data_IF_596937860926
#
_entry.id   IF_596937860926
#
_cell.length_a   1.000
_cell.length_b   1.000
_cell.length_c   1.000
_cell.angle_alpha   90.00
_cell.angle_beta   90.00
_cell.angle_gamma   90.00
#
_symmetry.space_group_name_H-M   'P 1'
#
loop_
_entity.id
_entity.type
_entity.pdbx_description
1 polymer ?
#
# COMPACT_ATOMS: atom_id res chain seq x y z
N UNK A 1 -25.63 -65.35 -9.35
CA UNK A 1 -24.39 -65.05 -9.40
C UNK A 1 -24.39 -62.98 -10.01
N UNK A 2 -24.81 -62.88 -10.33
CA UNK A 2 -24.87 -61.26 -10.56
C UNK A 2 -25.33 -60.75 -10.34
N UNK A 3 -26.44 -60.75 -9.63
CA UNK A 3 -27.52 -60.47 -8.17
C UNK A 3 -25.99 -59.76 -7.21
N UNK A 4 -25.35 -60.90 -7.34
CA UNK A 4 -24.48 -60.40 -5.94
C UNK A 4 -23.43 -59.39 -5.92
N UNK A 5 -23.02 -59.58 -7.36
CA UNK A 5 -22.16 -58.46 -7.53
C UNK A 5 -22.56 -57.59 -7.66
N UNK A 6 -23.72 -57.07 -8.40
CA UNK A 6 -24.21 -55.29 -7.89
C UNK A 6 -24.48 -55.37 -6.84
N UNK A 7 -24.55 -56.25 -5.54
CA UNK A 7 -24.85 -55.54 -3.95
C UNK A 7 -23.19 -55.13 -3.40
N UNK A 8 -22.42 -55.80 -3.82
CA UNK A 8 -20.83 -56.28 -3.19
C UNK A 8 -20.47 -54.83 -4.22
N UNK A 9 -20.22 -54.46 -5.36
CA UNK A 9 -20.35 -53.01 -5.97
C UNK A 9 -21.07 -51.97 -5.12
N UNK A 10 -22.36 -52.00 -5.07
CA UNK A 10 -22.71 -50.66 -4.06
C UNK A 10 -22.44 -51.03 -2.84
N UNK A 11 -22.20 -51.88 -2.78
CA UNK A 11 -21.39 -51.74 -0.62
C UNK A 11 -19.74 -50.92 -0.81
N UNK A 12 -19.15 -51.17 -2.09
CA UNK A 12 -17.69 -50.61 -2.09
C UNK A 12 -17.75 -48.71 -2.41
N UNK A 13 -18.90 -48.80 -3.01
CA UNK A 13 -18.99 -47.49 -3.06
C UNK A 13 -19.12 -46.54 -2.08
N UNK A 14 -20.06 -47.05 -0.95
CA UNK A 14 -20.43 -46.22 0.64
C UNK A 14 -19.00 -45.81 1.09
N UNK A 15 -18.00 -46.89 0.84
CA UNK A 15 -16.67 -46.76 1.42
C UNK A 15 -15.75 -45.50 1.02
N UNK A 16 -16.49 -44.42 -0.46
CA UNK A 16 -15.39 -43.96 -1.01
C UNK A 16 -15.86 -42.16 -0.36
N UNK A 17 -16.06 -42.25 0.73
CA UNK A 17 -15.68 -40.72 1.46
C UNK A 17 -15.46 -40.86 2.48
N UNK A 18 -14.29 -40.74 2.07
CA UNK A 18 -12.63 -40.54 3.41
C UNK A 18 -13.13 -38.69 3.19
N UNK A 19 -13.75 -38.55 4.11
CA UNK A 19 -13.71 -37.16 4.29
C UNK A 19 -11.94 -37.41 4.76
N UNK A 20 -11.40 -36.72 4.05
CA UNK A 20 -10.26 -35.51 4.41
C UNK A 20 -10.54 -34.61 4.44
N UNK A 21 -10.40 -34.70 5.94
CA UNK A 21 -10.18 -33.51 7.02
C UNK A 21 -9.87 -32.34 6.51
N UNK A 22 -10.97 -31.28 6.43
CA UNK A 22 -11.05 -29.92 6.09
C UNK A 22 -9.37 -29.92 6.52
N UNK A 23 -8.00 -29.39 5.92
CA UNK A 23 -7.30 -29.09 6.35
C UNK A 23 -7.47 -27.97 6.94
N UNK A 24 -7.26 -27.69 7.98
CA UNK A 24 -7.41 -26.77 9.23
C UNK A 24 -6.22 -26.07 8.68
N UNK A 25 -6.46 -25.04 8.23
CA UNK A 25 -4.81 -23.91 7.66
C UNK A 25 -4.58 -23.91 9.74
N UNK A 26 -3.95 -24.51 10.46
CA UNK A 26 -3.77 -24.22 11.82
C UNK A 26 -2.30 -23.28 11.79
N UNK A 27 -2.49 -22.12 10.30
CA UNK A 27 -1.60 -21.05 10.35
C UNK A 27 -1.72 -20.39 11.82
N UNK A 28 -1.13 -20.44 13.02
CA UNK A 28 -1.45 -19.91 13.89
C UNK A 28 -0.12 -18.43 13.94
N UNK A 29 0.34 -18.49 12.16
CA UNK A 29 1.41 -17.28 11.99
C UNK A 29 0.42 -16.13 11.39
N UNK A 30 0.66 -14.90 11.64
CA UNK A 30 0.17 -14.20 11.20
C UNK A 30 1.48 -13.29 10.14
N UNK A 31 0.64 -13.01 9.09
CA UNK A 31 0.99 -12.30 7.71
C UNK A 31 1.33 -10.87 7.19
N UNK A 32 1.75 -9.84 7.83
CA UNK A 32 1.91 -8.47 7.23
C UNK A 32 2.36 -8.25 6.00
N UNK A 33 2.13 -7.59 5.13
CA UNK A 33 2.89 -7.35 3.76
C UNK A 33 2.20 -5.89 3.41
N UNK A 34 3.14 -5.27 2.45
CA UNK A 34 2.20 -4.49 1.69
C UNK A 34 1.06 -4.35 0.59
N UNK A 35 0.22 -3.84 0.99
CA UNK A 35 -0.92 -3.82 -0.06
C UNK A 35 -0.68 -3.31 -1.34
N UNK A 36 -0.05 -3.85 -2.68
CA UNK A 36 -0.18 -3.30 -4.13
C UNK A 36 -1.23 -3.34 -5.37
N UNK A 37 -0.84 -2.33 -5.90
CA UNK A 37 -1.91 -2.77 -7.06
C UNK A 37 -1.69 -3.78 -7.83
N UNK A 38 -2.16 -4.27 -8.74
CA UNK A 38 -1.93 -5.09 -9.56
C UNK A 38 -0.69 -4.73 -10.89
N UNK A 39 -1.76 -3.28 -11.21
CA UNK A 39 -0.73 -2.38 -11.96
C UNK A 39 0.22 -1.37 -12.03
N UNK A 40 0.14 -0.69 -10.51
CA UNK A 40 0.89 -0.07 -9.87
C UNK A 40 1.84 -0.47 -8.47
N UNK A 41 3.39 -0.94 -8.92
CA UNK A 41 3.76 -1.49 -7.30
C UNK A 41 4.32 -0.29 -6.82
N UNK A 42 3.92 1.24 -7.04
CA UNK A 42 4.56 2.32 -6.47
C UNK A 42 3.12 3.20 -5.80
N UNK A 43 3.93 4.03 -4.89
CA UNK A 43 2.78 4.87 -4.69
C UNK A 43 3.92 6.25 -5.22
N UNK A 44 3.01 7.33 -5.93
CA UNK A 44 4.17 8.50 -6.43
C UNK A 44 2.88 9.92 -5.86
N UNK A 45 3.70 10.78 -5.01
CA UNK A 45 3.16 11.74 -4.73
C UNK A 45 4.14 12.76 -5.06
N UNK A 46 3.72 14.16 -5.58
CA UNK A 46 4.46 15.56 -5.48
C UNK A 46 4.02 16.65 -4.34
N UNK A 47 5.05 17.47 -4.16
CA UNK A 47 5.27 18.37 -3.11
C UNK A 47 4.42 19.61 -4.01
N UNK A 48 4.96 19.66 -5.33
CA UNK A 48 4.26 20.69 -6.21
C UNK A 48 2.83 20.61 -5.70
N UNK A 49 1.64 19.82 -5.62
CA UNK A 49 0.51 19.50 -5.36
C UNK A 49 0.26 20.39 -3.86
N UNK A 50 1.55 20.43 -2.94
CA UNK A 50 1.22 20.58 -1.25
C UNK A 50 2.61 21.56 -1.09
N UNK A 51 2.15 22.46 -1.60
CA UNK A 51 3.41 23.34 -1.55
C UNK A 51 4.07 24.31 0.17
N UNK A 52 3.40 24.09 1.13
CA UNK A 52 2.85 23.81 2.15
C UNK A 52 3.69 22.75 3.10
N UNK A 53 4.84 22.54 3.88
CA UNK A 53 5.21 21.83 4.83
C UNK A 53 5.47 20.62 4.28
N UNK A 54 5.12 19.15 5.37
CA UNK A 54 6.12 18.13 4.83
C UNK A 54 4.63 17.05 4.36
N UNK A 55 5.03 16.59 3.45
CA UNK A 55 3.67 15.44 3.23
C UNK A 55 3.95 13.97 3.41
N UNK A 56 2.31 14.13 3.71
CA UNK A 56 2.26 12.30 5.01
C UNK A 56 1.39 11.45 3.84
N UNK A 57 2.28 10.34 3.70
CA UNK A 57 1.44 9.76 2.34
C UNK A 57 1.38 7.87 3.18
N UNK A 58 0.37 8.23 2.95
CA UNK A 58 -0.45 6.72 2.87
C UNK A 58 0.27 5.29 2.40
N UNK A 59 0.57 4.51 3.25
CA UNK A 59 0.88 3.17 2.70
C UNK A 59 0.11 2.34 3.46
N UNK A 60 -0.61 1.00 2.57
CA UNK A 60 -1.59 -0.19 2.54
C UNK A 60 -1.08 -1.13 3.01
N UNK A 61 -1.82 -1.48 3.54
CA UNK A 61 -0.87 -2.83 4.59
C UNK A 61 -2.01 -3.94 4.86
N UNK A 62 -1.64 -5.48 4.19
CA UNK A 62 -2.95 -6.66 4.94
C UNK A 62 -2.11 -7.67 5.41
N UNK A 63 -3.41 -8.22 6.62
CA UNK A 63 -2.78 -9.03 7.09
C UNK A 63 -3.53 -10.37 6.24
N UNK A 64 -2.99 -11.60 6.24
CA UNK A 64 -3.09 -13.03 6.26
C UNK A 64 -2.97 -14.05 7.14
N UNK A 65 -4.05 -15.06 7.42
CA UNK A 65 -3.40 -15.73 8.48
C UNK A 65 -4.48 -15.44 9.66
N UNK A 66 -3.70 -15.01 10.44
CA UNK A 66 -4.09 -15.42 12.36
C UNK A 66 -4.23 -14.13 12.43
N UNK A 67 -5.39 -13.62 12.59
CA UNK A 67 -5.53 -12.19 13.48
C UNK A 67 -4.72 -11.72 14.43
N UNK A 68 -4.74 -10.47 14.75
CA UNK A 68 -4.20 -10.02 15.82
C UNK A 68 -4.66 -9.74 17.38
N UNK A 69 -5.26 -10.56 18.35
CA UNK A 69 -5.61 -9.69 19.37
C UNK A 69 -5.18 -8.88 19.51
N UNK A 70 -4.23 -8.35 19.60
CA UNK A 70 -4.02 -7.24 19.98
C UNK A 70 -3.37 -6.03 18.51
N UNK A 71 -3.09 -4.72 19.36
CA UNK A 71 -2.33 -3.66 18.24
C UNK A 71 -0.96 -4.70 18.09
N UNK A 72 -0.08 -4.56 17.45
CA UNK A 72 0.74 -5.09 16.58
C UNK A 72 2.31 -4.10 16.31
N UNK A 73 2.14 -3.47 17.12
CA UNK A 73 3.88 -2.86 17.04
C UNK A 73 4.82 -3.37 16.00
N UNK A 74 5.52 -2.59 15.15
CA UNK A 74 6.29 -2.94 13.70
C UNK A 74 7.45 -1.82 13.52
N UNK A 75 8.32 -2.22 12.85
CA UNK A 75 9.24 -1.15 12.04
C UNK A 75 9.49 -1.39 10.59
N UNK A 76 9.91 -0.32 10.06
CA UNK A 76 9.62 0.08 8.49
C UNK A 76 11.68 0.05 8.62
N UNK A 77 12.48 -0.74 7.70
CA UNK A 77 13.51 -0.77 7.46
C UNK A 77 13.87 -0.05 5.91
N UNK A 78 14.98 0.76 5.34
CA UNK A 78 15.18 1.23 4.35
C UNK A 78 15.79 -0.11 3.81
N UNK A 79 15.51 -0.18 2.18
CA UNK A 79 16.37 -1.29 1.60
C UNK A 79 17.65 -0.08 0.32
N UNK A 80 18.48 0.28 1.22
CA UNK A 80 19.23 1.06 0.95
C UNK A 80 19.55 1.15 -0.77
N UNK A 81 20.28 -0.44 -1.36
CA UNK A 81 20.37 -0.61 -2.36
C UNK A 81 19.52 0.13 -3.66
N UNK A 82 18.29 0.24 -3.62
CA UNK A 82 17.14 0.59 -4.09
C UNK A 82 16.43 1.93 -4.02
N UNK A 83 16.90 2.40 -2.69
CA UNK A 83 16.55 3.40 -2.34
C UNK A 83 17.52 5.25 -3.10
N UNK A 84 17.05 6.00 -3.44
CA UNK A 84 17.88 7.37 -4.26
C UNK A 84 17.33 8.51 -3.43
N UNK A 85 16.41 8.66 -2.52
CA UNK A 85 15.84 9.87 -1.88
C UNK A 85 17.10 9.77 -0.50
N UNK A 86 17.18 10.86 -0.21
CA UNK A 86 18.23 11.23 1.01
C UNK A 86 17.21 10.48 2.15
N UNK A 87 18.24 10.57 3.72
CA UNK A 87 17.12 10.18 4.65
C UNK A 87 16.93 11.21 5.53
N UNK A 88 16.97 12.15 5.23
CA UNK A 88 16.75 13.74 5.83
C UNK A 88 15.22 13.98 5.10
N UNK A 89 15.07 13.05 3.99
CA UNK A 89 14.00 13.62 3.71
C UNK A 89 12.72 13.24 3.59
N UNK A 90 13.11 11.82 4.42
CA UNK A 90 11.55 10.98 5.09
C UNK A 90 11.83 10.86 6.66
N UNK A 91 11.00 10.32 7.82
CA UNK A 91 11.14 9.51 8.83
C UNK A 91 10.10 8.46 9.27
N UNK A 92 10.71 7.29 9.49
CA UNK A 92 10.69 6.17 10.17
C UNK A 92 10.82 6.04 11.26
N UNK A 93 11.29 6.49 11.81
CA UNK A 93 12.27 6.63 13.19
C UNK A 93 11.39 6.08 14.33
N UNK A 94 9.62 6.27 14.00
CA UNK A 94 8.55 5.68 14.59
C UNK A 94 8.37 4.13 14.78
N UNK A 95 7.71 3.67 15.80
CA UNK A 95 6.77 2.19 15.76
C UNK A 95 5.63 2.29 15.00
N UNK A 96 5.45 1.71 13.84
CA UNK A 96 4.08 1.65 13.01
C UNK A 96 3.12 0.65 13.98
N UNK A 97 1.91 0.84 13.57
CA UNK A 97 0.90 -0.17 14.64
C UNK A 97 0.01 -0.54 13.42
N UNK A 98 -0.01 -2.30 13.46
CA UNK A 98 -1.00 -2.82 12.88
C UNK A 98 -2.21 -2.97 14.06
N UNK A 99 -3.49 -2.34 13.81
CA UNK A 99 -4.35 -2.31 14.62
C UNK A 99 -5.34 -3.81 14.50
N UNK A 100 -5.57 -4.07 15.90
CA UNK A 100 -5.97 -5.77 16.35
C UNK A 100 -7.47 -5.31 15.35
N UNK A 101 -8.04 -7.26 15.32
CA UNK A 101 -9.37 -7.28 14.47
C UNK A 101 -9.43 -6.24 12.94
N UNK A 102 -8.60 -5.96 12.44
CA UNK A 102 -8.24 -6.11 10.93
C UNK A 102 -7.65 -6.84 9.84
N UNK A 103 -7.98 -6.60 8.77
CA UNK A 103 -7.54 -7.32 7.69
C UNK A 103 -6.55 -6.77 6.41
N UNK A 104 -6.68 -5.34 6.79
CA UNK A 104 -6.44 -4.04 6.05
C UNK A 104 -6.23 -2.85 7.04
N UNK A 105 -4.61 -2.53 6.73
CA UNK A 105 -4.47 -0.95 7.64
C UNK A 105 -3.37 -0.20 6.75
N UNK A 106 -3.82 1.18 7.34
CA UNK A 106 -2.67 2.01 6.44
C UNK A 106 -1.71 3.34 7.59
N UNK A 107 -0.66 2.57 6.86
CA UNK A 107 0.40 3.56 7.59
C UNK A 107 0.90 4.66 7.12
N UNK A 108 1.15 5.89 7.97
CA UNK A 108 1.58 7.32 7.16
C UNK A 108 3.20 7.17 7.46
N UNK A 109 3.42 7.88 6.42
CA UNK A 109 5.02 8.55 6.27
C UNK A 109 5.43 9.37 5.55
N UNK A 110 6.04 10.09 6.86
CA UNK A 110 5.91 11.42 6.26
C UNK A 110 7.47 12.14 5.55
N UNK A 111 7.40 13.19 4.92
CA UNK A 111 8.29 13.45 3.35
C UNK A 111 8.42 14.59 3.81
N UNK A 112 9.85 15.02 3.87
CA UNK A 112 10.05 17.01 3.42
C UNK A 112 10.30 16.82 2.31
N UNK A 113 10.44 18.30 1.75
CA UNK A 113 10.98 18.88 0.66
C UNK A 113 12.73 19.33 0.76
N UNK A 114 12.66 18.94 -0.38
CA UNK A 114 14.44 19.48 -0.97
C UNK A 114 14.60 19.68 -2.16
N UNK A 115 15.85 20.58 -2.53
CA UNK A 115 15.81 21.27 -3.85
C UNK A 115 16.46 19.98 -4.84
N UNK A 116 16.56 18.97 -4.34
CA UNK A 116 16.85 17.63 -5.65
C UNK A 116 15.36 17.56 -5.95
N UNK A 117 14.65 17.77 -5.38
CA UNK A 117 12.86 17.18 -6.04
C UNK A 117 12.24 18.17 -6.59
N UNK A 118 12.84 19.53 -6.75
CA UNK A 118 12.35 20.09 -8.37
C UNK A 118 12.59 19.78 -9.11
N UNK A 119 13.97 18.99 -9.50
CA UNK A 119 14.59 18.68 -10.75
C UNK A 119 14.64 16.99 -11.26
N UNK A 120 14.57 16.60 -10.21
CA UNK A 120 14.15 14.95 -10.20
C UNK A 120 13.01 14.00 -9.46
N UNK A 121 13.11 12.90 -9.82
CA UNK A 121 12.16 12.05 -9.24
C UNK A 121 12.78 11.53 -8.47
N UNK A 122 13.26 11.05 -7.04
CA UNK A 122 13.50 10.36 -6.47
C UNK A 122 12.60 9.12 -5.28
N UNK A 123 12.76 8.20 -5.24
CA UNK A 123 12.47 6.59 -4.62
C UNK A 123 12.75 6.34 -3.05
N UNK A 124 11.95 6.14 -2.40
CA UNK A 124 12.78 5.45 -1.25
C UNK A 124 11.75 3.85 -1.36
N UNK A 125 12.28 3.01 -0.87
CA UNK A 125 12.20 1.49 -0.69
C UNK A 125 12.23 1.16 0.59
N UNK A 126 10.84 0.33 0.97
CA UNK A 126 10.78 0.23 2.69
C UNK A 126 10.29 -1.19 2.42
N UNK A 127 11.08 -2.12 3.65
CA UNK A 127 10.25 -3.25 4.21
C UNK A 127 10.04 -3.18 5.64
N UNK A 128 9.07 -4.20 6.00
CA UNK A 128 8.95 -4.71 7.41
C UNK A 128 9.71 -5.27 8.14
N UNK A 129 10.60 -4.92 8.94
CA UNK A 129 11.35 -5.34 10.03
C UNK A 129 11.00 -6.67 10.33
N UNK A 130 11.76 -7.74 10.67
CA UNK A 130 11.76 -8.95 11.13
C UNK A 130 11.49 -9.05 12.76
N UNK A 131 10.68 -10.09 12.70
CA UNK A 131 9.63 -10.22 14.14
C UNK A 131 9.77 -11.31 14.55
N UNK A 132 9.23 -11.76 15.78
CA UNK A 132 8.96 -13.26 16.21
C UNK A 132 7.24 -12.67 16.23
N UNK A 133 6.73 -11.60 16.13
CA UNK A 133 5.02 -11.56 16.12
C UNK A 133 4.66 -11.97 15.19
N UNK A 134 4.67 -11.57 13.90
CA UNK A 134 4.61 -12.14 12.38
C UNK A 134 5.71 -12.37 11.95
N UNK A 135 5.25 -12.91 10.33
CA UNK A 135 5.83 -13.19 9.47
C UNK A 135 5.62 -12.37 7.96
N UNK A 136 6.60 -12.30 7.33
CA UNK A 136 6.52 -11.52 6.33
C UNK A 136 5.70 -12.37 5.36
N UNK A 137 5.04 -11.34 4.56
CA UNK A 137 4.01 -11.95 3.53
C UNK A 137 4.82 -12.56 2.37
N UNK A 138 4.23 -12.89 1.35
CA UNK A 138 5.08 -13.35 -0.07
C UNK A 138 6.00 -12.39 -0.86
N UNK A 139 6.98 -12.26 -1.23
CA UNK A 139 8.52 -12.03 -1.99
C UNK A 139 7.67 -10.43 -2.23
N UNK A 140 7.12 -10.48 -3.34
CA UNK A 140 6.49 -9.29 -4.23
C UNK A 140 5.79 -8.33 -3.39
N UNK A 141 5.17 -9.11 -1.76
CA UNK A 141 4.21 -7.98 -1.21
C UNK A 141 5.59 -7.28 0.17
N UNK A 142 6.98 -7.85 0.09
CA UNK A 142 7.48 -6.97 1.21
C UNK A 142 8.06 -6.51 1.24
N UNK A 143 8.12 -5.28 0.15
CA UNK A 143 8.69 -3.84 0.21
C UNK A 143 7.38 -3.24 -0.55
N UNK A 144 7.55 -1.75 0.16
CA UNK A 144 6.98 -0.80 -0.79
C UNK A 144 7.70 0.77 -1.13
N UNK A 145 7.06 0.95 -2.48
CA UNK A 145 8.33 1.98 -2.88
C UNK A 145 7.12 3.28 -2.88
N UNK A 146 7.50 4.32 -2.55
CA UNK A 146 7.60 5.76 -2.66
C UNK A 146 7.91 6.57 -3.41
N UNK A 147 7.42 6.93 -4.71
CA UNK A 147 8.10 7.91 -5.32
C UNK A 147 7.62 9.29 -5.20
N UNK A 148 8.52 9.85 -5.04
CA UNK A 148 8.52 11.35 -4.39
C UNK A 148 9.07 12.57 -5.59
N UNK A 149 8.50 13.81 -6.03
CA UNK A 149 9.26 14.95 -6.42
C UNK A 149 8.70 16.15 -6.03
N UNK A 150 9.05 17.22 -6.69
CA UNK A 150 8.68 19.03 -6.50
C UNK A 150 8.17 18.88 -7.61
N UNK A 151 8.41 18.05 -8.85
CA UNK A 151 8.91 18.87 -10.03
C UNK A 151 7.48 19.37 -10.96
N UNK A 152 7.15 20.46 -11.30
CA UNK A 152 5.86 21.17 -11.85
C UNK A 152 4.94 20.04 -12.93
N UNK A 153 4.18 19.56 -12.53
CA UNK A 153 3.64 18.52 -13.84
C UNK A 153 1.98 19.22 -13.77
N UNK A 154 1.63 18.57 -14.88
CA UNK A 154 0.43 19.13 -15.26
C UNK A 154 -0.55 17.79 -14.27
N UNK A 155 -1.49 17.96 -13.72
CA UNK A 155 -2.23 17.04 -12.98
C UNK A 155 -3.10 16.37 -14.27
N UNK A 156 -3.66 14.68 -13.76
CA UNK A 156 -4.46 14.02 -14.71
C UNK A 156 -5.89 14.28 -14.83
N UNK A 157 -5.95 15.02 -13.79
CA UNK A 157 -7.77 15.29 -13.74
C UNK A 157 -7.64 16.97 -14.65
N UNK A 158 -6.75 17.33 -14.64
CA UNK A 158 -6.55 18.90 -15.18
C UNK A 158 -7.92 18.59 -16.65
N UNK A 159 -7.72 18.04 -17.57
CA UNK A 159 -9.09 18.11 -18.85
C UNK A 159 -10.26 16.97 -18.29
N UNK A 160 -9.95 16.69 -17.44
CA UNK A 160 -11.33 15.70 -17.22
C UNK A 160 -12.31 16.23 -15.99
N UNK A 161 -11.96 17.30 -15.28
CA UNK A 161 -12.27 17.88 -14.31
C UNK A 161 -13.78 18.63 -14.99
N UNK A 162 -15.08 18.11 -14.59
CA UNK A 162 -15.87 19.20 -14.65
C UNK A 162 -15.72 20.46 -14.47
N UNK A 163 -15.19 21.15 -13.21
CA UNK A 163 -15.25 22.52 -12.62
C UNK A 163 -14.25 23.09 -13.48
N UNK A 164 -12.68 22.76 -13.99
CA UNK A 164 -11.91 22.98 -14.78
C UNK A 164 -12.38 23.38 -16.21
N UNK A 165 -13.12 22.68 -16.62
CA UNK A 165 -14.04 22.71 -17.82
C UNK A 165 -14.87 23.98 -17.76
N UNK A 166 -16.02 23.34 -16.30
CA UNK A 166 -17.01 24.92 -16.69
C UNK A 166 -16.46 26.17 -16.42
N UNK A 167 -15.01 26.66 -15.42
CA UNK A 167 -14.32 27.40 -15.17
C UNK A 167 -13.49 27.98 -16.18
N UNK A 168 -13.51 27.10 -17.60
CA UNK A 168 -13.08 27.98 -18.63
C UNK A 168 -11.47 28.05 -18.48
N UNK A 169 -10.41 27.06 -17.54
CA UNK A 169 -9.30 27.34 -16.98
C UNK A 169 -8.45 26.98 -18.55
N UNK A 170 -8.71 26.60 -19.12
CA UNK A 170 -8.37 26.05 -20.73
C UNK A 170 -7.23 25.29 -20.48
N UNK A 171 -6.11 25.71 -21.47
CA UNK A 171 -4.31 24.95 -21.04
C UNK A 171 -3.79 25.04 -20.11
N UNK A 172 -3.01 24.01 -19.41
CA UNK A 172 -2.78 23.76 -18.37
C UNK A 172 -1.39 24.80 -18.63
N UNK A 173 -1.24 25.34 -17.16
CA UNK A 173 0.10 26.47 -17.05
C UNK A 173 0.59 26.20 -15.79
N UNK A 174 1.61 26.44 -15.12
CA UNK A 174 1.99 26.50 -13.63
C UNK A 174 1.73 27.23 -13.08
N UNK A 175 1.56 28.71 -13.62
CA UNK A 175 0.77 30.09 -12.86
C UNK A 175 -1.21 29.81 -12.89
N UNK A 176 -1.55 29.10 -13.84
CA UNK A 176 -2.89 28.78 -13.11
C UNK A 176 -3.13 28.17 -12.49
N UNK A 177 -2.17 26.84 -12.04
CA UNK A 177 -2.81 25.90 -11.02
C UNK A 177 -2.12 26.51 -9.81
N UNK A 178 -0.89 26.86 -9.72
CA UNK A 178 -0.85 28.30 -8.34
C UNK A 178 -1.31 29.49 -7.72
N UNK A 179 -2.95 29.84 -8.90
CA UNK A 179 -3.82 30.73 -8.83
C UNK A 179 -4.78 30.38 -8.36
N UNK A 180 -5.01 28.52 -8.59
CA UNK A 180 -5.74 27.51 -8.14
C UNK A 180 -5.61 26.93 -6.62
N UNK A 181 -4.90 27.14 -6.85
CA UNK A 181 -4.55 26.13 -4.80
C UNK A 181 -4.70 27.74 -3.92
N UNK A 182 -3.79 28.75 -4.80
CA UNK A 182 -3.80 29.72 -3.96
C UNK A 182 -5.32 30.08 -3.34
N UNK A 183 -6.09 30.30 -4.43
CA UNK A 183 -7.67 30.35 -4.33
C UNK A 183 -8.39 29.58 -3.51
N UNK A 184 -8.26 28.30 -3.70
CA UNK A 184 -8.92 27.30 -2.82
C UNK A 184 -7.92 27.06 -1.08
N UNK A 185 -7.10 27.46 -0.37
CA UNK A 185 -5.82 27.46 0.34
C UNK A 185 -6.94 28.32 1.17
N UNK A 186 -7.34 29.43 0.54
CA UNK A 186 -8.08 31.06 1.33
C UNK A 186 -9.10 30.76 1.67
N UNK A 187 -10.23 30.12 0.92
CA UNK A 187 -11.35 29.69 1.08
C UNK A 187 -11.72 28.90 2.26
N UNK A 188 -10.79 28.29 2.74
CA UNK A 188 -10.52 26.77 3.78
C UNK A 188 -10.00 27.42 4.89
N UNK A 189 -9.54 28.37 5.25
CA UNK A 189 -8.45 28.82 6.28
C UNK A 189 -9.39 29.85 6.92
#
# INVERSE_FOLDING_TARGET
>A
MKKYILVLIALVSLYSCDERGILENSNDVSYIYFTKNATNDSTSTSFFFYPEGDISVPVAMSLSGKMFDEDCSFKLEVVKEETTLDAANYDISGDFVFHKDRVADTIYITFKNSEILSSEIRRVVFRIADSEKYAQGNTPFRTAVVSISDIASRPEWWDEDEWVIWANLGEFTIKKFELLIEGYSRDYA
#
